data_IF_904718682021
#
_entry.id   IF_904718682021
#
_cell.length_a   1.000
_cell.length_b   1.000
_cell.length_c   1.000
_cell.angle_alpha   90.00
_cell.angle_beta   90.00
_cell.angle_gamma   90.00
#
_symmetry.space_group_name_H-M   'P 1'
#
loop_
_entity.id
_entity.type
_entity.pdbx_description
1 polymer ?
#
# COMPACT_ATOMS: atom_id res chain seq x y z
N UNK A 1 -26.58 -35.46 11.46
CA UNK A 1 -25.79 -35.27 10.37
C UNK A 1 -24.82 -34.05 10.77
N UNK A 2 -23.84 -34.01 9.91
CA UNK A 2 -22.21 -33.00 10.47
C UNK A 2 -22.44 -32.47 9.18
N UNK A 3 -21.73 -31.01 9.47
CA UNK A 3 -21.75 -29.97 8.74
C UNK A 3 -20.69 -30.11 7.58
N UNK A 4 -21.53 -30.10 6.35
CA UNK A 4 -20.63 -29.57 5.41
C UNK A 4 -20.77 -27.98 4.79
N UNK A 5 -21.05 -27.12 5.14
CA UNK A 5 -21.09 -25.78 4.67
C UNK A 5 -20.33 -25.37 5.19
N UNK A 6 -18.79 -25.59 5.16
CA UNK A 6 -17.73 -25.05 5.34
C UNK A 6 -17.43 -23.48 3.93
N UNK A 7 -18.35 -22.62 4.55
CA UNK A 7 -18.67 -21.50 4.04
C UNK A 7 -17.82 -19.99 4.56
N UNK A 8 -16.87 -20.56 5.78
CA UNK A 8 -15.86 -19.52 6.27
C UNK A 8 -14.40 -19.30 5.31
N UNK A 9 -14.82 -19.09 4.33
CA UNK A 9 -13.64 -18.66 3.37
C UNK A 9 -13.78 -16.79 3.73
N UNK A 10 -13.17 -16.42 4.79
CA UNK A 10 -13.36 -14.97 5.02
C UNK A 10 -11.86 -14.57 4.04
N UNK A 11 -11.92 -14.34 2.98
CA UNK A 11 -10.89 -13.88 1.97
C UNK A 11 -9.97 -12.74 3.13
N UNK A 12 -9.67 -12.34 4.00
CA UNK A 12 -9.00 -11.89 4.64
C UNK A 12 -7.80 -11.64 3.99
N UNK A 13 -7.73 -10.59 2.67
CA UNK A 13 -6.85 -9.82 2.09
C UNK A 13 -6.47 -8.71 2.92
N UNK A 14 -4.96 -8.92 3.59
CA UNK A 14 -4.79 -8.45 5.12
C UNK A 14 -4.30 -7.34 4.12
N UNK A 15 -4.06 -6.20 4.71
CA UNK A 15 -3.17 -4.97 4.30
C UNK A 15 -2.00 -5.52 4.50
N UNK A 16 -1.41 -4.92 3.49
CA UNK A 16 0.27 -5.57 3.38
C UNK A 16 1.07 -4.18 4.62
N UNK A 17 0.89 -5.24 5.51
CA UNK A 17 1.75 -4.51 6.69
C UNK A 17 3.31 -4.11 6.36
N UNK A 18 3.97 -2.65 6.35
CA UNK A 18 4.85 -2.04 6.26
C UNK A 18 5.61 -0.90 7.48
N UNK A 19 4.88 -1.59 8.76
CA UNK A 19 5.36 -0.93 10.32
C UNK A 19 6.87 -1.34 10.32
N UNK A 20 7.29 -2.45 10.16
CA UNK A 20 8.11 -3.08 10.52
C UNK A 20 9.71 -2.44 10.01
N UNK A 21 9.59 -1.69 8.90
CA UNK A 21 10.34 -0.81 8.15
C UNK A 21 11.01 0.35 8.99
N UNK A 22 12.08 0.52 9.09
CA UNK A 22 12.63 1.64 9.57
C UNK A 22 12.30 2.91 8.72
N UNK A 23 12.14 4.22 9.12
CA UNK A 23 12.56 5.12 8.17
C UNK A 23 13.26 6.03 7.16
N UNK A 24 13.92 4.96 7.33
CA UNK A 24 15.16 4.82 6.41
C UNK A 24 15.59 3.96 5.58
N UNK A 25 15.00 3.11 5.98
CA UNK A 25 14.66 1.61 5.05
C UNK A 25 13.78 2.10 3.89
N UNK A 26 12.63 2.57 4.70
CA UNK A 26 11.12 2.70 4.13
C UNK A 26 11.42 3.83 2.81
N UNK A 27 12.23 4.67 3.20
CA UNK A 27 13.04 5.97 2.04
C UNK A 27 13.70 5.43 1.08
N UNK A 28 14.74 4.20 1.68
CA UNK A 28 15.07 3.97 0.17
C UNK A 28 14.24 2.99 -0.01
N UNK A 29 13.52 2.25 -0.31
CA UNK A 29 12.23 0.86 -0.76
C UNK A 29 11.84 1.84 -1.75
N UNK A 30 11.57 2.86 -1.20
CA UNK A 30 10.49 3.48 -1.67
C UNK A 30 10.90 4.43 -3.22
N UNK A 31 12.01 4.54 -2.77
CA UNK A 31 13.26 5.52 -4.09
C UNK A 31 13.35 4.28 -4.98
N UNK A 32 13.32 3.30 -5.17
CA UNK A 32 13.42 2.21 -5.89
C UNK A 32 11.98 1.64 -6.54
N UNK A 33 10.99 2.20 -5.66
CA UNK A 33 9.63 1.72 -6.85
C UNK A 33 9.43 2.48 -8.04
N UNK A 34 8.42 1.68 -8.81
CA UNK A 34 7.86 2.13 -9.97
C UNK A 34 7.30 3.82 -10.15
N UNK A 35 7.79 4.45 -11.21
CA UNK A 35 7.05 5.97 -11.03
C UNK A 35 5.65 6.05 -10.85
N UNK A 36 5.08 5.03 -11.24
CA UNK A 36 3.98 5.44 -11.07
C UNK A 36 3.17 5.22 -9.49
N UNK A 37 4.18 4.25 -8.71
CA UNK A 37 3.64 4.49 -7.17
C UNK A 37 4.23 4.62 -6.39
N UNK A 38 5.41 5.87 -6.91
CA UNK A 38 6.62 6.37 -5.54
C UNK A 38 6.14 7.37 -5.61
N UNK A 39 5.19 8.35 -6.05
CA UNK A 39 4.55 9.60 -5.58
C UNK A 39 3.82 9.51 -4.61
N UNK A 40 2.89 7.85 -4.74
CA UNK A 40 1.70 7.81 -3.55
C UNK A 40 2.44 7.42 -2.92
N UNK A 41 3.56 6.36 -2.67
CA UNK A 41 4.38 5.90 -1.06
C UNK A 41 5.28 6.67 -0.66
N UNK A 42 5.46 7.35 -1.30
CA UNK A 42 6.46 8.89 -0.81
C UNK A 42 5.54 9.81 -0.22
N UNK A 43 4.76 10.49 -0.49
CA UNK A 43 3.69 11.16 0.14
C UNK A 43 3.05 10.72 1.27
N UNK A 44 1.94 9.05 0.96
CA UNK A 44 1.50 9.01 2.16
C UNK A 44 2.60 7.73 3.56
N UNK A 45 3.39 7.48 3.30
CA UNK A 45 4.37 6.14 4.10
C UNK A 45 5.60 7.05 4.65
N UNK A 46 6.24 8.39 3.84
CA UNK A 46 7.45 8.86 4.23
C UNK A 46 7.07 10.34 4.67
N UNK A 47 6.57 11.05 3.74
CA UNK A 47 6.15 12.78 4.76
C UNK A 47 4.76 12.05 5.35
N UNK A 48 4.25 11.38 5.54
CA UNK A 48 3.14 11.41 6.22
C UNK A 48 1.87 12.30 5.97
N UNK A 49 1.75 12.48 4.46
CA UNK A 49 0.72 13.17 4.40
C UNK A 49 -0.70 12.59 4.15
N UNK A 50 -2.19 13.71 4.26
CA UNK A 50 -3.33 13.06 3.82
C UNK A 50 -3.46 12.29 2.87
N UNK A 51 -4.30 11.46 2.78
CA UNK A 51 -4.98 11.01 1.22
C UNK A 51 -5.60 12.10 0.25
N UNK A 52 -5.98 13.10 0.65
CA UNK A 52 -6.83 14.09 0.15
C UNK A 52 -5.73 14.74 -0.44
N UNK A 53 -4.12 15.69 0.58
CA UNK A 53 -3.39 16.21 -0.55
C UNK A 53 -2.76 15.46 -1.35
N UNK A 54 -2.37 14.28 -1.01
CA UNK A 54 -1.56 13.44 -2.22
C UNK A 54 -2.78 13.11 -3.43
N UNK A 55 -4.03 12.97 -3.46
CA UNK A 55 -4.82 12.53 -4.37
C UNK A 55 -4.60 13.66 -5.49
N UNK A 56 -4.79 14.87 -4.69
CA UNK A 56 -5.18 16.24 -5.18
C UNK A 56 -4.05 16.56 -6.43
N UNK A 57 -2.59 16.57 -5.40
CA UNK A 57 -1.80 17.22 -5.54
C UNK A 57 -1.29 16.18 -7.23
N UNK A 58 -1.62 14.78 -7.26
CA UNK A 58 -1.39 13.55 -8.17
C UNK A 58 -2.57 13.92 -9.04
N UNK A 59 -3.39 14.60 -9.08
CA UNK A 59 -4.57 14.89 -9.96
C UNK A 59 -5.10 13.39 -10.34
N UNK A 60 -5.43 12.46 -8.97
CA UNK A 60 -5.89 11.04 -9.17
C UNK A 60 -7.15 11.03 -8.57
N UNK A 61 -7.55 10.10 -8.85
CA UNK A 61 -9.12 9.75 -7.85
C UNK A 61 -8.26 8.94 -6.94
N UNK A 62 -9.62 9.13 -6.08
CA UNK A 62 -9.63 8.24 -4.42
C UNK A 62 -9.19 7.15 -4.89
N UNK A 63 -10.16 6.04 -5.40
CA UNK A 63 -9.64 4.71 -5.97
C UNK A 63 -8.87 4.66 -6.15
N UNK A 64 -8.44 5.24 -6.94
CA UNK A 64 -7.27 4.97 -7.82
C UNK A 64 -5.44 4.97 -6.69
N UNK A 65 -5.58 5.98 -5.83
CA UNK A 65 -4.73 6.27 -5.22
C UNK A 65 -4.62 4.85 -4.12
N UNK A 66 -6.14 4.31 -3.67
CA UNK A 66 -5.86 3.65 -2.73
C UNK A 66 -5.54 2.22 -3.21
N UNK A 67 -5.45 1.74 -4.41
CA UNK A 67 -4.86 0.46 -5.44
C UNK A 67 -3.74 0.99 -5.71
N UNK A 68 -2.88 1.97 -6.02
CA UNK A 68 -1.32 2.40 -6.24
C UNK A 68 -0.73 2.20 -5.04
N UNK A 69 -1.45 3.06 -4.05
CA UNK A 69 -0.52 2.58 -2.06
C UNK A 69 -0.58 0.97 -2.05
N UNK A 70 -1.84 -0.06 -2.31
CA UNK A 70 -1.48 -1.52 -1.93
C UNK A 70 -0.62 -1.98 -2.43
N UNK A 71 -0.67 -1.62 -4.08
CA UNK A 71 0.25 -2.33 -5.18
C UNK A 71 1.59 -1.78 -4.58
N UNK A 72 2.19 -0.57 -3.97
CA UNK A 72 3.03 0.34 -3.57
C UNK A 72 3.69 -0.58 -2.11
N UNK A 73 2.97 -1.04 -1.26
CA UNK A 73 2.89 -2.02 -0.35
C UNK A 73 3.64 -3.24 -0.19
N UNK A 74 2.75 -4.21 -1.35
CA UNK A 74 3.01 -5.28 -1.61
C UNK A 74 4.18 -5.07 -2.71
N UNK A 75 4.84 -4.15 -3.29
CA UNK A 75 6.27 -4.29 -3.84
C UNK A 75 7.15 -3.79 -2.65
N UNK A 76 7.10 -2.65 -1.97
CA UNK A 76 7.85 -2.75 -0.79
C UNK A 76 8.02 -4.16 0.23
N UNK A 77 7.25 -4.72 0.53
CA UNK A 77 7.32 -6.22 0.95
C UNK A 77 8.23 -7.72 -0.02
N UNK A 78 7.78 -7.06 -1.35
CA UNK A 78 9.30 -8.39 -1.98
C UNK A 78 10.07 -7.75 -2.70
N UNK A 79 10.63 -6.38 -2.36
CA UNK A 79 11.53 -5.68 -2.86
C UNK A 79 13.01 -6.25 -1.83
N UNK A 80 13.34 -7.43 -1.77
CA UNK A 80 14.87 -7.65 -1.22
C UNK A 80 15.61 -6.85 -1.51
#
# INVERSE_FOLDING_TARGET
>A
MSNDYDLDVTFEEQEPDVSHFTEAELRAKVAKLPTALRPVAQGLLVEKRTMSDVSQELAIRQAELVTRLHRAKLALLSAD
#
